data_IF_063004558476
#
_entry.id   IF_063004558476
#
_cell.length_a   1.000
_cell.length_b   1.000
_cell.length_c   1.000
_cell.angle_alpha   90.00
_cell.angle_beta   90.00
_cell.angle_gamma   90.00
#
_symmetry.space_group_name_H-M   'P 1'
#
loop_
_entity.id
_entity.type
_entity.pdbx_description
1 polymer ?
#
# COMPACT_ATOMS: atom_id res chain seq x y z
N UNK A 1 -30.42 23.38 -6.59
CA UNK A 1 -31.09 22.43 -7.53
C UNK A 1 -29.61 21.09 -7.42
N UNK A 2 -29.73 20.37 -5.90
CA UNK A 2 -28.57 19.66 -5.93
C UNK A 2 -28.47 18.83 -7.16
N UNK A 3 -27.00 19.01 -7.20
CA UNK A 3 -26.11 17.85 -8.20
C UNK A 3 -25.10 16.89 -7.20
N UNK A 4 -25.84 15.89 -6.96
CA UNK A 4 -25.24 14.54 -5.97
C UNK A 4 -25.08 13.44 -6.55
N UNK A 5 -24.44 13.39 -7.80
CA UNK A 5 -24.78 11.90 -8.20
C UNK A 5 -23.26 11.88 -9.33
N UNK A 6 -22.34 12.25 -8.72
CA UNK A 6 -21.09 11.60 -9.94
C UNK A 6 -19.73 10.98 -9.10
N UNK A 7 -19.95 11.31 -7.73
CA UNK A 7 -18.88 10.82 -6.83
C UNK A 7 -18.64 9.41 -7.12
N UNK A 8 -19.65 8.62 -7.41
CA UNK A 8 -19.46 6.95 -7.41
C UNK A 8 -19.05 6.62 -8.25
N UNK A 9 -18.83 6.80 -9.78
CA UNK A 9 -19.32 6.35 -10.53
C UNK A 9 -17.45 6.68 -10.78
N UNK A 10 -17.10 7.80 -10.99
CA UNK A 10 -15.41 8.01 -10.92
C UNK A 10 -14.76 7.23 -10.14
N UNK A 11 -15.37 6.86 -8.98
CA UNK A 11 -14.38 5.77 -7.49
C UNK A 11 -15.10 4.59 -7.46
N UNK A 12 -15.46 3.86 -8.30
CA UNK A 12 -16.11 2.26 -8.57
C UNK A 12 -15.53 1.54 -7.29
N UNK A 13 -14.14 1.68 -6.48
CA UNK A 13 -14.00 1.29 -5.41
C UNK A 13 -13.58 1.78 -4.53
N UNK A 14 -13.94 3.17 -4.11
CA UNK A 14 -13.63 3.44 -3.01
C UNK A 14 -12.52 4.14 -2.53
N UNK A 15 -11.44 4.02 -3.63
CA UNK A 15 -10.22 4.61 -3.48
C UNK A 15 -10.24 6.16 -2.18
N UNK A 16 -10.76 6.70 -2.26
CA UNK A 16 -11.21 7.67 -1.41
C UNK A 16 -10.20 7.54 0.01
N UNK A 17 -11.20 6.40 0.09
CA UNK A 17 -10.69 5.61 1.81
C UNK A 17 -9.38 5.80 2.11
N UNK A 18 -8.52 5.08 1.06
CA UNK A 18 -6.86 5.11 1.45
C UNK A 18 -6.54 6.71 1.34
N UNK A 19 -6.98 7.51 0.40
CA UNK A 19 -6.35 8.99 0.37
C UNK A 19 -6.76 9.83 1.80
N UNK A 20 -7.88 9.31 2.28
CA UNK A 20 -8.05 10.14 3.59
C UNK A 20 -7.39 9.34 4.90
N UNK A 21 -7.00 8.05 4.55
CA UNK A 21 -6.07 7.41 5.91
C UNK A 21 -4.78 7.80 5.39
N UNK A 22 -4.48 8.06 4.56
CA UNK A 22 -2.87 8.66 4.01
C UNK A 22 -2.79 10.06 4.40
N UNK A 23 -3.85 11.28 4.94
CA UNK A 23 -3.78 12.68 4.81
C UNK A 23 -3.34 12.89 6.54
N UNK A 24 -3.20 14.39 6.44
CA UNK A 24 -3.05 14.72 7.90
C UNK A 24 -1.53 14.45 8.38
N UNK A 25 -0.65 13.94 7.71
CA UNK A 25 0.61 14.17 8.05
C UNK A 25 0.89 12.30 8.21
N UNK A 26 -0.10 11.40 8.08
CA UNK A 26 0.17 9.85 8.36
C UNK A 26 1.15 9.59 6.70
N UNK A 27 1.30 9.58 6.12
CA UNK A 27 1.83 9.43 4.78
C UNK A 27 3.05 10.21 5.04
N UNK A 28 3.47 11.16 5.28
CA UNK A 28 4.68 11.81 5.45
C UNK A 28 5.80 11.17 6.78
N UNK A 29 4.83 10.71 7.91
CA UNK A 29 5.30 10.14 8.96
C UNK A 29 5.57 8.64 8.39
N UNK A 30 4.75 7.72 8.02
CA UNK A 30 5.37 6.63 7.24
C UNK A 30 6.45 6.64 6.62
N UNK A 31 7.13 7.67 5.32
CA UNK A 31 7.52 8.13 4.99
C UNK A 31 8.72 7.94 5.72
N UNK A 32 8.96 8.70 6.61
CA UNK A 32 10.18 9.12 8.10
C UNK A 32 10.77 7.79 9.03
N UNK A 33 9.40 7.00 9.06
CA UNK A 33 9.94 5.66 9.74
C UNK A 33 10.55 4.70 8.57
N UNK A 34 10.00 4.78 7.56
CA UNK A 34 10.80 3.54 6.27
C UNK A 34 12.08 4.33 5.98
N UNK A 35 12.32 5.66 5.99
CA UNK A 35 13.53 5.72 5.79
C UNK A 35 14.59 5.81 6.71
N UNK A 36 13.94 5.55 7.86
CA UNK A 36 14.52 5.13 9.36
C UNK A 36 15.14 4.07 9.24
N UNK A 37 14.41 2.81 8.41
CA UNK A 37 14.67 1.75 8.66
C UNK A 37 13.67 0.81 9.87
N UNK A 38 12.46 1.44 10.72
CA UNK A 38 11.94 1.19 11.18
C UNK A 38 10.54 1.69 11.34
N UNK A 39 9.59 0.60 11.19
CA UNK A 39 8.21 0.81 11.73
C UNK A 39 7.91 1.18 12.84
N UNK A 40 7.25 2.28 13.66
CA UNK A 40 6.47 2.41 14.85
C UNK A 40 5.13 2.67 14.92
N UNK A 41 4.21 3.22 13.95
CA UNK A 41 2.91 4.14 14.06
C UNK A 41 1.76 2.91 12.69
N UNK A 42 0.72 3.23 13.23
CA UNK A 42 -0.09 2.58 12.92
C UNK A 42 -0.44 2.76 11.08
N UNK A 43 0.18 2.39 10.09
CA UNK A 43 -0.16 2.63 8.64
C UNK A 43 -0.38 1.81 7.43
N UNK A 44 0.18 0.57 8.38
CA UNK A 44 0.51 -0.58 7.20
C UNK A 44 -0.52 -0.82 6.25
N UNK A 45 -2.13 -0.98 6.85
CA UNK A 45 -2.66 -1.69 6.01
C UNK A 45 -3.26 -0.37 4.56
N UNK A 46 -2.91 0.66 4.97
CA UNK A 46 -3.69 1.65 3.89
C UNK A 46 -2.50 2.38 3.07
N UNK A 47 -0.31 1.70 3.16
CA UNK A 47 0.35 1.92 2.88
C UNK A 47 0.79 1.09 2.07
N UNK A 48 0.56 -0.46 1.92
CA UNK A 48 0.48 -1.51 1.88
C UNK A 48 -0.21 -2.41 1.60
N UNK A 49 -1.63 -2.43 0.81
CA UNK A 49 -2.49 -2.90 1.21
C UNK A 49 -2.42 -4.26 0.39
N UNK A 50 -3.57 -4.95 1.16
CA UNK A 50 -3.21 -6.89 0.55
C UNK A 50 -4.70 -7.19 0.44
N UNK A 51 -4.96 -8.36 -0.31
CA UNK A 51 -6.30 -8.85 -1.03
C UNK A 51 -6.85 -8.95 0.44
N UNK A 52 -8.44 -8.83 0.35
CA UNK A 52 -9.08 -9.15 1.19
C UNK A 52 -8.86 -10.57 1.63
N UNK A 53 -9.71 -10.77 2.61
CA UNK A 53 -9.36 -12.04 3.54
C UNK A 53 -8.23 -12.76 4.18
N UNK A 54 -7.19 -12.02 4.01
CA UNK A 54 -5.66 -11.57 4.72
C UNK A 54 -5.94 -11.57 6.38
N UNK A 55 -6.52 -10.82 6.52
CA UNK A 55 -6.62 -10.35 8.16
C UNK A 55 -7.85 -10.47 9.08
N UNK A 56 -7.57 -10.18 10.16
CA UNK A 56 -9.32 -10.27 10.24
C UNK A 56 -9.21 -9.23 11.41
N UNK A 57 -8.49 -8.03 11.24
CA UNK A 57 -8.49 -7.06 12.14
C UNK A 57 -10.01 -6.03 11.13
N UNK A 58 -10.86 -5.15 12.22
CA UNK A 58 -11.44 -4.19 11.48
C UNK A 58 -10.60 -3.21 10.38
N UNK A 59 -9.52 -3.26 10.49
CA UNK A 59 -8.70 -2.34 9.83
C UNK A 59 -8.19 -3.03 8.38
N UNK A 60 -7.76 -3.88 8.60
CA UNK A 60 -7.45 -5.35 8.21
C UNK A 60 -8.81 -5.40 6.82
N UNK A 61 -9.98 -5.46 7.50
CA UNK A 61 -10.89 -5.25 5.97
C UNK A 61 -11.36 -4.43 5.71
N UNK A 62 -11.19 -3.20 6.02
CA UNK A 62 -11.37 -1.95 5.58
C UNK A 62 -10.80 -1.19 4.75
N UNK A 63 -9.82 -1.82 4.63
CA UNK A 63 -8.35 -1.33 3.94
C UNK A 63 -7.93 -2.85 3.05
N UNK A 64 -8.59 -3.74 3.00
CA UNK A 64 -8.69 -4.54 1.83
C UNK A 64 -8.62 -3.91 0.73
N UNK A 65 -8.07 -4.48 -0.19
CA UNK A 65 -8.31 -4.97 -1.79
C UNK A 65 -9.19 -5.94 -2.21
N UNK A 66 -9.98 -6.01 -3.10
CA UNK A 66 -11.13 -6.68 -3.28
C UNK A 66 -10.42 -7.42 -4.38
N UNK A 67 -9.53 -6.93 -5.37
CA UNK A 67 -8.77 -7.68 -6.38
C UNK A 67 -7.61 -7.14 -6.95
N UNK A 68 -7.45 -7.92 -8.12
CA UNK A 68 -6.28 -7.96 -8.89
C UNK A 68 -6.41 -6.48 -9.48
N UNK A 69 -8.19 -6.18 -10.05
CA UNK A 69 -8.34 -5.05 -10.48
C UNK A 69 -8.97 -3.59 -9.51
N UNK A 70 -9.32 -4.15 -8.82
CA UNK A 70 -8.91 -2.65 -7.65
C UNK A 70 -7.69 -2.34 -7.43
N UNK A 71 -6.39 -3.10 -7.44
CA UNK A 71 -4.89 -3.12 -6.90
C UNK A 71 -4.87 -2.24 -8.70
N UNK A 72 -4.95 -2.63 -9.54
CA UNK A 72 -4.70 -1.45 -11.04
C UNK A 72 -5.16 0.01 -10.49
N UNK A 73 -6.56 -0.41 -10.65
CA UNK A 73 -6.96 1.19 -10.14
C UNK A 73 -6.24 1.90 -9.13
N UNK A 74 -6.01 1.20 -7.93
CA UNK A 74 -4.90 1.93 -6.56
C UNK A 74 -3.78 2.09 -7.25
N UNK A 75 -2.93 1.54 -8.61
CA UNK A 75 -2.05 2.42 -9.03
C UNK A 75 -2.01 3.56 -10.45
N UNK A 76 -3.15 3.27 -10.47
CA UNK A 76 -3.34 4.43 -11.96
C UNK A 76 -3.78 5.83 -10.90
N UNK A 77 -4.38 5.38 -9.67
CA UNK A 77 -4.92 6.72 -8.90
C UNK A 77 -3.77 7.53 -8.90
N UNK A 78 -4.11 9.04 -8.86
CA UNK A 78 -3.12 10.00 -9.71
C UNK A 78 -2.69 10.06 -8.20
N UNK A 79 -2.54 9.79 -6.98
CA UNK A 79 -2.06 10.08 -5.82
C UNK A 79 -1.27 8.76 -5.17
N UNK A 80 -2.16 7.66 -5.48
CA UNK A 80 -1.98 6.62 -4.84
C UNK A 80 -0.71 5.51 -5.16
N UNK A 81 -1.05 5.57 -6.84
CA UNK A 81 0.27 5.08 -7.36
C UNK A 81 1.69 5.52 -6.83
N UNK A 82 1.68 6.91 -7.19
CA UNK A 82 2.87 7.62 -6.85
C UNK A 82 3.52 7.00 -5.45
N UNK A 83 2.20 7.39 -4.27
CA UNK A 83 2.72 7.04 -2.80
C UNK A 83 3.30 5.96 -2.65
N UNK A 84 2.54 4.81 -3.40
CA UNK A 84 3.27 3.44 -2.97
C UNK A 84 4.47 3.25 -3.57
N UNK A 85 4.87 3.75 -4.94
CA UNK A 85 6.06 3.57 -5.56
C UNK A 85 6.91 4.72 -4.78
N UNK A 86 6.58 5.33 -4.17
CA UNK A 86 7.57 6.19 -3.13
C UNK A 86 7.82 5.32 -2.05
N UNK A 87 7.06 4.47 -1.60
CA UNK A 87 7.34 3.82 -0.52
C UNK A 87 8.14 2.75 -0.79
N UNK A 88 8.13 2.37 -1.30
CA UNK A 88 9.04 1.28 -2.21
C UNK A 88 10.33 2.03 -2.23
N UNK A 89 10.63 2.88 -3.45
CA UNK A 89 11.81 3.33 -3.64
C UNK A 89 12.76 3.71 -2.19
N UNK A 90 12.35 4.29 -0.71
CA UNK A 90 12.81 4.73 0.24
C UNK A 90 13.24 3.03 0.77
N UNK A 91 12.31 2.38 0.83
CA UNK A 91 12.50 0.83 1.16
C UNK A 91 13.74 -0.16 0.75
N UNK A 92 13.90 0.18 -0.82
CA UNK A 92 14.80 -0.39 -1.44
C UNK A 92 16.50 0.15 -1.30
N UNK A 93 16.49 1.90 -1.03
CA UNK A 93 17.73 2.75 -0.28
C UNK A 93 18.10 2.27 0.47
N UNK A 94 17.08 1.00 1.63
CA UNK A 94 18.01 0.98 2.60
C UNK A 94 18.72 -0.49 2.44
N UNK A 95 19.79 -0.64 3.61
CA UNK A 95 21.17 -1.69 3.38
C UNK A 95 20.11 -2.79 3.40
N UNK A 96 21.24 -4.02 3.17
CA UNK A 96 20.36 -5.27 2.78
C UNK A 96 20.09 -6.21 4.05
N UNK A 97 18.91 -6.00 4.70
CA UNK A 97 18.15 -6.35 5.79
C UNK A 97 16.63 -7.62 5.51
N UNK A 98 16.42 -8.28 6.50
CA UNK A 98 15.29 -8.45 6.41
C UNK A 98 13.82 -7.90 6.60
N UNK A 99 12.60 -7.89 6.03
CA UNK A 99 11.95 -7.52 6.48
C UNK A 99 11.33 -6.82 7.57
N UNK A 100 11.41 -7.93 8.29
CA UNK A 100 10.92 -8.03 9.82
C UNK A 100 11.88 -7.26 10.61
N UNK A 101 12.74 -6.67 10.33
CA UNK A 101 13.93 -5.59 10.86
C UNK A 101 13.14 -4.40 10.74
N UNK A 102 12.48 -4.57 9.91
CA UNK A 102 11.58 -2.32 9.75
C UNK A 102 10.25 -2.95 10.06
N UNK A 103 9.95 -3.78 9.86
CA UNK A 103 8.17 -4.14 10.18
C UNK A 103 7.44 -5.15 11.08
N UNK A 104 8.72 -5.92 11.54
CA UNK A 104 8.23 -6.83 12.59
C UNK A 104 7.35 -7.87 11.74
N UNK A 105 7.08 -9.37 12.40
CA UNK A 105 6.80 -10.38 11.50
C UNK A 105 5.66 -10.27 11.16
N UNK A 106 4.31 -10.00 11.57
CA UNK A 106 3.31 -9.58 10.87
C UNK A 106 2.94 -8.75 9.99
N UNK A 107 3.84 -7.49 9.96
CA UNK A 107 3.43 -6.76 8.85
C UNK A 107 4.21 -6.57 7.85
N UNK A 108 5.83 -7.75 8.11
CA UNK A 108 6.65 -8.60 7.20
C UNK A 108 5.70 -9.58 6.22
N UNK A 109 4.82 -10.24 6.90
CA UNK A 109 3.63 -11.12 6.10
C UNK A 109 3.22 -9.71 4.89
N UNK A 110 2.61 -8.74 5.85
CA UNK A 110 1.71 -7.98 4.99
C UNK A 110 2.71 -7.19 3.84
N UNK A 111 3.18 -6.78 3.81
CA UNK A 111 4.39 -6.17 2.82
C UNK A 111 4.40 -7.39 1.67
N UNK A 112 5.04 -8.50 1.97
CA UNK A 112 4.84 -9.83 1.11
C UNK A 112 3.79 -9.89 0.04
N UNK A 113 2.28 -9.92 0.89
CA UNK A 113 1.08 -10.33 0.51
C UNK A 113 0.82 -8.75 -0.70
N UNK A 114 1.27 -7.35 -0.18
CA UNK A 114 0.94 -6.07 -1.06
C UNK A 114 1.58 -6.45 -1.83
N UNK A 115 3.16 -6.82 -1.89
CA UNK A 115 4.19 -6.84 -3.04
C UNK A 115 3.15 -8.22 -4.36
N UNK A 116 3.02 -9.18 -3.66
CA UNK A 116 2.63 -10.36 -4.51
C UNK A 116 1.44 -9.85 -5.52
N UNK A 117 0.80 -9.15 -4.80
CA UNK A 117 -0.82 -8.38 -5.43
C UNK A 117 -0.63 -7.41 -6.09
N UNK A 118 0.31 -6.69 -5.94
CA UNK A 118 0.65 -5.28 -6.76
C UNK A 118 1.20 -5.43 -8.18
N UNK A 119 2.53 -6.93 -7.75
CA UNK A 119 3.28 -7.19 -9.16
C UNK A 119 2.32 -8.12 -10.17
N UNK A 120 1.48 -8.64 -9.44
CA UNK A 120 0.05 -9.45 -10.52
C UNK A 120 -0.44 -8.46 -11.06
N UNK A 121 -0.50 -7.21 -10.36
CA UNK A 121 -1.38 -6.14 -11.08
C UNK A 121 -0.66 -4.95 -12.05
N UNK A 122 0.26 -5.10 -11.92
CA UNK A 122 1.06 -4.07 -12.71
C UNK A 122 2.82 -4.95 -12.65
N UNK A 123 3.09 -6.20 -14.33
CA UNK A 123 4.09 -6.77 -13.99
C UNK A 123 5.04 -6.08 -14.75
N UNK A 124 5.00 -5.60 -15.62
CA UNK A 124 5.85 -4.71 -16.12
C UNK A 124 6.17 -3.26 -15.52
N UNK A 125 5.98 -2.83 -14.22
CA UNK A 125 6.50 -1.77 -13.31
C UNK A 125 7.79 -2.17 -12.67
N UNK A 126 8.66 -1.43 -13.28
CA UNK A 126 10.20 -2.35 -12.72
C UNK A 126 10.39 -1.76 -11.11
N UNK A 127 9.71 -0.98 -10.07
CA UNK A 127 9.93 -0.56 -9.05
C UNK A 127 9.10 -1.56 -8.30
N UNK A 128 8.12 -1.78 -8.90
CA UNK A 128 6.65 -2.86 -8.14
C UNK A 128 7.76 -4.44 -8.02
N UNK A 129 8.21 -5.02 -9.41
CA UNK A 129 8.67 -6.33 -9.24
C UNK A 129 9.85 -6.24 -8.47
N UNK A 130 11.21 -4.98 -8.50
CA UNK A 130 12.09 -5.15 -7.79
C UNK A 130 11.98 -5.09 -6.54
N UNK A 131 11.38 -4.46 -5.79
CA UNK A 131 10.40 -4.48 -4.34
C UNK A 131 10.00 -5.99 -4.48
N UNK A 132 8.79 -6.81 -5.35
CA UNK A 132 8.78 -7.97 -4.84
C UNK A 132 10.05 -9.27 -5.14
N UNK A 133 11.12 -8.93 -5.74
CA UNK A 133 12.48 -9.81 -5.61
C UNK A 133 12.97 -9.52 -4.39
N UNK A 134 12.99 -8.46 -4.10
CA UNK A 134 14.05 -8.05 -3.04
C UNK A 134 13.27 -8.16 -1.26
N UNK A 135 12.11 -7.94 -1.42
CA UNK A 135 11.07 -7.97 0.39
C UNK A 135 9.82 -9.09 -0.05
N UNK A 136 10.01 -10.02 -0.67
CA UNK A 136 8.67 -10.77 -1.08
C UNK A 136 9.31 -12.26 -0.55
N UNK A 137 10.68 -12.43 -0.09
CA UNK A 137 10.97 -13.79 0.49
C UNK A 137 11.13 -13.68 1.62
#
# INVERSE_FOLDING_TARGET
>A
MSNSSNASADDPFGLVRFVAAQSGGVHEQAMRELRGGAKHTHWMWFIFPQAAGLGHSEMSRRYALSGIEEARAYLAHPVLGARYRDALRILDALPPQPAERIFGGIDALKLRSSLELFAAAAPDDTIITAARTRWGG
#
